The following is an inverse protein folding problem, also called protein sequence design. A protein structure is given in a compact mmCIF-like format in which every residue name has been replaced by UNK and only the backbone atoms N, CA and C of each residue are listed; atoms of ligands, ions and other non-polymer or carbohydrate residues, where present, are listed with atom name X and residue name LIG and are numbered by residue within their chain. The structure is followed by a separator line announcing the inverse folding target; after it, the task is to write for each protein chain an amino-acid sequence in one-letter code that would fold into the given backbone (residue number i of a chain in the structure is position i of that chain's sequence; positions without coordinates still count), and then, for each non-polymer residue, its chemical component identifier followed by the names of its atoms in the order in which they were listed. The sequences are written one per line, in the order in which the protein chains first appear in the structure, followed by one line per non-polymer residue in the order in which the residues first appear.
data_IF_393467087373
#
_entry.id   IF_393467087373
#
_cell.length_a   1.000
_cell.length_b   1.000
_cell.length_c   1.000
_cell.angle_alpha   90.00
_cell.angle_beta   90.00
_cell.angle_gamma   90.00
#
_symmetry.space_group_name_H-M   'P 1'
#
loop_
_entity.id
_entity.type
_entity.pdbx_description
1 polymer ?
#
# COMPACT_ATOMS: atom_id res chain seq x y z
N UNK A 1 31.68 24.01 -46.47
CA UNK A 1 32.95 24.53 -45.65
C UNK A 1 32.55 24.18 -43.87
N UNK A 2 33.74 23.75 -43.06
CA UNK A 2 33.64 23.98 -41.91
C UNK A 2 33.72 25.14 -41.72
N UNK A 3 34.05 25.93 -40.52
CA UNK A 3 33.97 25.57 -39.24
C UNK A 3 33.14 25.96 -37.98
N UNK A 4 33.00 26.07 -36.82
CA UNK A 4 33.56 25.42 -35.70
C UNK A 4 32.61 24.71 -34.79
N UNK A 5 32.82 24.65 -33.19
CA UNK A 5 32.32 24.41 -32.27
C UNK A 5 33.14 25.49 -31.36
N UNK A 6 32.01 26.18 -30.22
CA UNK A 6 31.96 26.46 -28.39
C UNK A 6 30.86 26.28 -28.01
N UNK A 7 31.09 25.49 -26.59
CA UNK A 7 30.38 25.65 -25.67
C UNK A 7 30.36 26.58 -24.73
N UNK A 8 30.07 26.70 -24.05
CA UNK A 8 29.78 27.94 -23.21
C UNK A 8 29.08 27.05 -21.61
N UNK A 9 30.09 26.79 -20.77
CA UNK A 9 29.90 26.66 -18.99
C UNK A 9 28.74 27.50 -18.91
N UNK A 10 28.17 26.76 -17.81
CA UNK A 10 26.94 27.24 -17.15
C UNK A 10 27.53 28.00 -15.23
N UNK A 11 26.83 28.81 -15.20
CA UNK A 11 28.12 29.09 -13.68
C UNK A 11 27.42 28.68 -12.26
N UNK A 12 27.12 27.15 -12.36
CA UNK A 12 26.79 26.78 -11.10
C UNK A 12 27.68 25.58 -11.05
N UNK A 13 29.22 25.73 -10.51
CA UNK A 13 29.99 24.63 -10.28
C UNK A 13 29.87 24.59 -8.31
N UNK A 14 29.11 23.51 -8.46
CA UNK A 14 28.88 23.09 -6.48
C UNK A 14 30.70 22.54 -6.17
N UNK A 15 31.41 23.24 -5.10
CA UNK A 15 32.24 22.08 -4.82
C UNK A 15 32.18 21.16 -3.76
N UNK A 16 32.80 20.09 -3.29
CA UNK A 16 32.50 19.10 -2.77
C UNK A 16 32.89 19.82 -0.63
N UNK A 17 32.92 21.23 -0.50
CA UNK A 17 33.41 22.05 0.48
C UNK A 17 31.70 22.45 1.45
N UNK A 18 30.89 22.42 0.35
CA UNK A 18 29.72 22.62 1.35
C UNK A 18 28.66 21.77 1.94
N UNK A 19 29.21 20.72 1.67
CA UNK A 19 28.21 19.24 2.13
C UNK A 19 28.34 19.05 3.79
N UNK A 20 28.82 19.65 4.58
CA UNK A 20 28.98 19.69 5.67
C UNK A 20 28.11 20.65 6.83
N UNK A 21 26.94 20.82 6.41
CA UNK A 21 26.02 21.41 7.65
C UNK A 21 24.90 20.77 7.67
N UNK A 22 24.56 19.56 8.41
CA UNK A 22 23.56 18.66 8.39
C UNK A 22 23.62 17.32 8.73
N UNK A 23 24.24 16.87 9.80
CA UNK A 23 24.76 15.89 10.45
C UNK A 23 23.86 14.82 10.17
N UNK A 24 23.54 13.86 9.16
CA UNK A 24 23.03 12.49 9.51
C UNK A 24 23.56 11.38 8.55
N UNK A 25 24.81 10.62 8.79
CA UNK A 25 25.08 10.02 7.98
C UNK A 25 24.86 8.58 8.33
N UNK A 26 23.45 8.36 8.00
CA UNK A 26 22.94 6.70 7.77
C UNK A 26 23.42 6.53 6.26
N UNK A 27 24.85 5.40 6.14
CA UNK A 27 25.58 5.00 4.90
C UNK A 27 24.49 3.77 5.55
N UNK A 28 23.40 4.12 4.11
CA UNK A 28 22.49 2.42 3.87
C UNK A 28 23.48 1.65 3.19
N UNK A 29 23.73 0.56 3.66
CA UNK A 29 24.66 -0.44 3.33
C UNK A 29 23.98 -1.82 3.11
N UNK A 30 23.50 -2.24 1.91
CA UNK A 30 22.71 -3.22 1.86
C UNK A 30 23.50 -4.11 2.32
N UNK A 31 23.64 -5.33 3.10
CA UNK A 31 24.25 -6.53 2.70
C UNK A 31 23.50 -7.66 2.48
N UNK A 32 23.72 -8.32 1.07
CA UNK A 32 22.50 -9.40 1.01
C UNK A 32 23.48 -10.60 1.48
N UNK A 33 22.89 -11.10 2.69
CA UNK A 33 23.64 -12.77 3.38
C UNK A 33 22.33 -13.09 2.36
N UNK A 34 22.57 -14.24 1.97
CA UNK A 34 22.18 -15.06 1.31
C UNK A 34 22.64 -16.43 2.10
N UNK A 35 21.04 -16.99 2.68
CA UNK A 35 21.45 -18.52 3.28
C UNK A 35 20.95 -19.25 2.33
N UNK A 36 21.90 -20.09 2.55
CA UNK A 36 21.61 -21.44 1.95
C UNK A 36 20.62 -22.43 2.23
N UNK A 37 19.93 -23.37 1.67
CA UNK A 37 18.89 -24.36 1.77
C UNK A 37 18.81 -24.63 3.19
N UNK A 38 17.78 -25.03 3.44
CA UNK A 38 16.94 -26.26 3.33
C UNK A 38 15.63 -26.46 4.30
N UNK A 39 14.33 -27.60 3.84
CA UNK A 39 13.23 -27.59 4.73
C UNK A 39 11.88 -26.65 4.26
N UNK A 40 10.64 -27.45 4.38
CA UNK A 40 9.97 -27.38 3.15
C UNK A 40 8.62 -26.73 2.84
N UNK A 41 8.17 -26.23 1.74
CA UNK A 41 7.31 -25.17 1.08
C UNK A 41 5.89 -25.87 1.36
N UNK A 42 4.59 -25.44 1.76
CA UNK A 42 3.23 -25.46 2.00
C UNK A 42 2.96 -25.41 0.29
N UNK A 43 1.84 -26.60 -0.21
CA UNK A 43 1.79 -27.33 -1.52
C UNK A 43 0.10 -26.49 -1.33
N UNK A 44 0.69 -25.19 -2.35
CA UNK A 44 -0.98 -24.67 -3.18
C UNK A 44 -1.58 -26.09 -3.45
N UNK A 45 -3.11 -25.91 -2.89
CA UNK A 45 -4.44 -26.89 -3.64
C UNK A 45 -4.96 -25.85 -4.35
N UNK A 46 -4.76 -26.63 -5.74
CA UNK A 46 -5.35 -26.21 -6.83
C UNK A 46 -6.93 -26.50 -6.54
N UNK A 47 -7.86 -25.52 -6.36
CA UNK A 47 -9.49 -25.72 -6.40
C UNK A 47 -10.39 -25.99 -7.46
N UNK A 48 -10.70 -26.77 -7.98
CA UNK A 48 -11.49 -27.45 -9.27
C UNK A 48 -13.04 -27.43 -8.56
N UNK A 49 -13.68 -26.21 -9.10
CA UNK A 49 -14.60 -26.24 -8.44
C UNK A 49 -15.73 -26.89 -9.93
N UNK A 50 -15.57 -28.51 -10.16
CA UNK A 50 -16.87 -29.07 -10.94
C UNK A 50 -18.12 -29.04 -9.66
N UNK A 51 -19.08 -28.38 -10.22
CA UNK A 51 -20.42 -28.81 -9.67
C UNK A 51 -21.59 -29.29 -10.33
N UNK A 52 -21.98 -30.48 -9.79
CA UNK A 52 -23.27 -30.98 -10.30
C UNK A 52 -24.37 -31.33 -9.22
N UNK A 53 -25.54 -30.70 -9.21
CA UNK A 53 -26.78 -30.40 -8.47
C UNK A 53 -27.50 -31.56 -8.39
N UNK A 54 -28.22 -31.37 -7.22
CA UNK A 54 -29.22 -32.73 -6.89
C UNK A 54 -29.26 -33.62 -5.71
N UNK A 55 -30.17 -33.62 -4.76
CA UNK A 55 -30.74 -34.52 -3.99
C UNK A 55 -30.58 -35.04 -2.78
N UNK A 56 -31.03 -34.48 -1.62
CA UNK A 56 -31.68 -35.40 -0.61
C UNK A 56 -30.88 -36.04 0.52
N UNK A 57 -30.52 -35.29 1.45
CA UNK A 57 -30.49 -35.52 2.63
C UNK A 57 -31.56 -34.75 3.60
N UNK A 58 -32.17 -35.94 4.31
CA UNK A 58 -33.19 -35.36 5.01
C UNK A 58 -33.07 -34.92 6.78
N UNK A 59 -33.37 -34.64 7.81
CA UNK A 59 -32.79 -34.15 8.67
C UNK A 59 -34.33 -34.25 9.43
N UNK A 60 -33.71 -35.42 10.67
CA UNK A 60 -35.14 -35.44 11.93
C UNK A 60 -35.57 -34.96 12.47
N UNK A 61 -36.56 -34.32 13.26
CA UNK A 61 -37.03 -33.55 14.43
C UNK A 61 -37.64 -34.36 15.52
N UNK A 62 -36.85 -34.35 16.66
CA UNK A 62 -36.90 -34.40 18.40
C UNK A 62 -36.00 -33.37 18.88
N UNK A 63 -36.09 -32.51 19.24
CA UNK A 63 -36.54 -31.87 20.81
C UNK A 63 -35.81 -32.32 22.01
N UNK A 64 -36.08 -31.09 23.15
CA UNK A 64 -36.85 -29.91 23.33
C UNK A 64 -35.97 -28.77 24.07
N UNK A 65 -36.00 -28.03 24.09
CA UNK A 65 -35.59 -26.51 24.38
C UNK A 65 -34.85 -26.37 25.59
N UNK A 66 -33.99 -25.77 25.74
CA UNK A 66 -33.59 -24.93 26.98
C UNK A 66 -33.40 -23.54 26.69
N UNK A 67 -34.16 -22.47 26.85
CA UNK A 67 -34.05 -20.95 26.94
C UNK A 67 -33.10 -20.64 28.43
N UNK A 68 -32.10 -19.65 28.09
CA UNK A 68 -31.50 -19.30 29.21
C UNK A 68 -30.33 -17.62 28.32
N UNK A 69 -30.53 -16.43 28.38
CA UNK A 69 -29.17 -15.54 28.84
C UNK A 69 -28.95 -14.89 27.29
N UNK A 70 -29.75 -13.74 27.10
CA UNK A 70 -29.16 -12.60 26.13
C UNK A 70 -27.87 -11.90 26.57
N UNK A 71 -26.55 -11.94 26.07
CA UNK A 71 -25.97 -11.17 26.61
C UNK A 71 -24.97 -11.08 25.35
N UNK A 72 -24.19 -9.32 24.84
CA UNK A 72 -23.48 -8.76 24.24
C UNK A 72 -22.73 -9.79 23.30
N UNK A 73 -22.89 -9.04 22.34
CA UNK A 73 -22.57 -9.74 20.47
C UNK A 73 -20.79 -9.43 20.73
N UNK A 74 -20.42 -10.63 20.61
CA UNK A 74 -18.67 -12.04 20.26
C UNK A 74 -18.80 -11.47 18.70
N UNK A 75 -18.47 -9.87 18.26
CA UNK A 75 -18.12 -10.06 16.59
C UNK A 75 -17.02 -10.73 16.67
N UNK A 76 -16.68 -12.10 16.27
CA UNK A 76 -15.72 -12.70 16.51
C UNK A 76 -15.50 -13.08 14.38
N UNK A 77 -13.65 -11.90 14.37
CA UNK A 77 -13.22 -11.96 13.39
C UNK A 77 -13.88 -13.06 12.09
N UNK A 78 -14.84 -12.10 11.32
CA UNK A 78 -15.61 -12.46 10.10
C UNK A 78 -14.65 -12.00 9.04
N UNK A 79 -14.09 -12.65 7.84
CA UNK A 79 -13.38 -12.13 7.11
C UNK A 79 -14.11 -11.75 6.16
N UNK A 80 -13.96 -11.10 5.36
CA UNK A 80 -14.98 -10.42 3.68
C UNK A 80 -15.50 -11.52 2.86
N UNK A 81 -16.43 -11.20 2.58
CA UNK A 81 -17.12 -12.06 1.55
C UNK A 81 -16.51 -12.33 0.07
N UNK A 82 -16.27 -13.37 -0.13
CA UNK A 82 -15.90 -13.66 -1.48
C UNK A 82 -16.45 -12.23 -2.26
N UNK A 83 -17.67 -12.05 -2.68
CA UNK A 83 -17.99 -10.86 -3.12
C UNK A 83 -17.26 -9.43 -3.02
N UNK A 84 -17.64 -9.49 -1.70
CA UNK A 84 -17.04 -8.29 -1.12
C UNK A 84 -15.18 -7.63 -1.36
N UNK A 85 -14.41 -8.84 -1.25
CA UNK A 85 -13.16 -8.89 -1.30
C UNK A 85 -12.93 -8.51 -3.31
N UNK A 86 -13.73 -9.31 -3.77
CA UNK A 86 -13.26 -9.48 -5.61
C UNK A 86 -14.36 -7.40 -5.82
N UNK A 87 -15.21 -7.07 -5.39
CA UNK A 87 -15.64 -5.68 -5.58
C UNK A 87 -14.49 -4.56 -5.13
N UNK A 88 -13.83 -5.09 -3.61
CA UNK A 88 -12.55 -4.08 -3.29
C UNK A 88 -11.58 -4.20 -4.00
N UNK A 89 -11.12 -5.64 -4.61
CA UNK A 89 -9.71 -5.86 -5.48
C UNK A 89 -10.16 -5.15 -6.65
N UNK A 90 -11.29 -5.14 -7.51
CA UNK A 90 -11.99 -4.62 -8.65
C UNK A 90 -11.82 -2.86 -8.83
N UNK A 91 -11.75 -2.73 -7.52
CA UNK A 91 -11.80 -1.17 -6.94
C UNK A 91 -10.14 -0.74 -7.07
N UNK A 92 -9.23 -1.34 -6.27
CA UNK A 92 -8.42 -1.20 -6.66
C UNK A 92 -7.57 -1.53 -7.57
N UNK A 93 -7.76 -2.12 -8.71
CA UNK A 93 -7.20 -2.29 -9.80
C UNK A 93 -7.12 -1.29 -10.45
N UNK A 94 -7.86 -0.05 -10.70
CA UNK A 94 -7.62 1.34 -10.93
C UNK A 94 -6.10 1.98 -10.89
N UNK A 95 -5.55 1.58 -10.03
CA UNK A 95 -4.24 1.83 -9.70
C UNK A 95 -3.38 1.38 -10.62
N UNK A 96 -3.60 0.09 -11.19
CA UNK A 96 -2.33 -0.29 -12.15
C UNK A 96 -2.59 0.94 -13.60
N UNK A 97 -4.22 1.35 -13.91
CA UNK A 97 -4.02 2.25 -15.28
C UNK A 97 -4.09 3.36 -14.92
N UNK A 98 -4.22 4.15 -13.65
CA UNK A 98 -3.90 5.24 -12.94
C UNK A 98 -2.42 6.05 -13.15
N UNK A 99 -1.92 6.52 -13.91
CA UNK A 99 -0.45 6.92 -13.55
C UNK A 99 -0.07 8.10 -13.03
N UNK A 100 0.97 8.18 -12.58
CA UNK A 100 1.23 9.46 -11.99
C UNK A 100 1.91 10.00 -12.19
N UNK A 101 1.13 11.38 -11.72
CA UNK A 101 0.79 12.55 -12.79
C UNK A 101 1.70 13.56 -12.72
N UNK A 102 2.94 13.27 -11.47
CA UNK A 102 3.67 14.03 -11.40
C UNK A 102 4.70 14.22 -12.71
N UNK A 103 4.65 13.31 -13.59
CA UNK A 103 5.70 12.67 -14.29
C UNK A 103 4.69 13.40 -15.79
N UNK A 104 3.15 12.52 -15.11
CA UNK A 104 2.43 13.24 -17.04
C UNK A 104 3.03 15.10 -17.11
N UNK A 105 2.62 15.53 -15.73
CA UNK A 105 2.63 17.71 -15.76
C UNK A 105 4.41 17.63 -16.04
N UNK A 106 5.34 16.68 -15.92
CA UNK A 106 6.60 17.00 -16.70
C UNK A 106 6.88 16.24 -18.16
N UNK A 107 5.52 15.75 -18.76
CA UNK A 107 6.02 15.61 -20.47
C UNK A 107 5.91 13.75 -20.80
N UNK A 108 6.65 13.28 -19.38
CA UNK A 108 7.17 11.82 -19.38
C UNK A 108 6.35 11.01 -20.01
N UNK A 109 6.46 10.34 -21.56
CA UNK A 109 5.77 9.48 -22.20
C UNK A 109 6.02 7.91 -21.22
N UNK A 110 4.76 7.29 -20.93
CA UNK A 110 5.02 5.93 -20.33
C UNK A 110 5.01 5.85 -19.22
N UNK A 111 4.54 6.85 -18.13
CA UNK A 111 5.26 7.04 -16.83
C UNK A 111 4.70 5.51 -16.23
N UNK A 112 5.03 5.49 -15.14
CA UNK A 112 4.88 4.46 -13.60
C UNK A 112 2.85 4.65 -13.83
N UNK A 113 2.52 3.56 -13.09
CA UNK A 113 1.46 3.61 -12.44
C UNK A 113 1.26 3.84 -11.04
N UNK A 114 0.14 4.19 -10.10
CA UNK A 114 0.27 4.19 -8.56
C UNK A 114 0.98 2.54 -8.37
N UNK A 115 0.37 1.87 -8.73
CA UNK A 115 0.36 0.58 -8.38
C UNK A 115 2.28 0.08 -8.51
N UNK A 116 2.53 0.50 -9.46
CA UNK A 116 4.24 0.48 -9.96
C UNK A 116 4.94 0.81 -8.91
N UNK A 117 4.18 2.05 -8.79
CA UNK A 117 5.14 3.40 -7.31
C UNK A 117 4.84 2.49 -6.04
N UNK A 118 4.03 1.79 -5.48
CA UNK A 118 3.64 1.33 -4.50
C UNK A 118 4.38 -0.17 -4.24
N UNK A 119 4.24 -0.36 -5.71
CA UNK A 119 5.24 -2.37 -5.48
C UNK A 119 6.62 -2.19 -5.08
N UNK A 120 7.44 -0.96 -5.91
CA UNK A 120 8.54 -0.90 -6.02
C UNK A 120 9.32 -0.06 -4.44
N UNK A 121 7.94 0.53 -3.52
CA UNK A 121 8.30 1.10 -1.85
C UNK A 121 8.48 -0.20 -1.27
N UNK A 122 7.40 -0.58 -1.60
CA UNK A 122 6.50 -2.26 -1.02
C UNK A 122 8.53 -3.21 -0.75
N UNK A 123 8.66 -3.21 -1.90
CA UNK A 123 10.38 -4.12 -2.09
C UNK A 123 11.26 -3.50 -1.34
N UNK A 124 11.27 -1.66 -1.33
CA UNK A 124 12.47 -1.06 -0.53
C UNK A 124 12.30 -1.29 0.44
N UNK A 125 11.00 -0.97 1.26
CA UNK A 125 10.42 -1.42 2.52
C UNK A 125 10.84 -2.90 3.05
N UNK A 126 10.64 -4.17 2.07
CA UNK A 126 11.10 -5.35 2.49
C UNK A 126 12.84 -5.86 2.69
N UNK A 127 13.45 -4.83 1.96
CA UNK A 127 14.88 -5.75 2.01
C UNK A 127 15.54 -4.01 2.65
N UNK A 128 15.18 -3.65 3.39
CA UNK A 128 15.54 -2.51 4.29
C UNK A 128 16.33 -3.35 5.23
N UNK A 129 17.77 -2.42 5.83
CA UNK A 129 18.02 -3.33 7.10
C UNK A 129 17.03 -2.88 8.35
N UNK A 130 16.99 -3.56 9.33
CA UNK A 130 16.02 -3.83 10.61
C UNK A 130 17.00 -2.12 11.57
N UNK A 131 15.90 -1.30 11.69
CA UNK A 131 16.47 0.00 12.71
C UNK A 131 15.35 -0.63 13.98
N UNK A 132 16.10 -0.17 15.11
CA UNK A 132 15.60 0.07 16.64
C UNK A 132 14.28 0.03 16.66
N UNK A 133 13.67 -0.91 16.88
CA UNK A 133 12.25 -0.01 17.04
C UNK A 133 11.28 0.31 16.18
N UNK A 134 11.81 -0.31 14.88
CA UNK A 134 11.06 -0.32 13.66
C UNK A 134 10.52 -1.32 13.18
N UNK A 135 8.96 -2.08 13.01
CA UNK A 135 8.70 -2.86 12.85
C UNK A 135 8.34 -3.46 11.07
N UNK A 136 9.24 -3.79 10.52
CA UNK A 136 9.61 -3.97 8.96
C UNK A 136 8.00 -4.00 8.30
N UNK A 137 7.49 -5.29 8.57
CA UNK A 137 5.99 -5.62 8.53
C UNK A 137 5.07 -4.69 8.45
N UNK A 138 5.08 -4.00 9.14
CA UNK A 138 3.71 -3.04 9.54
C UNK A 138 4.47 -1.46 8.44
N UNK A 139 5.76 -1.25 7.97
CA UNK A 139 5.74 -0.56 7.09
C UNK A 139 5.95 -1.26 5.53
N UNK A 140 6.04 -2.45 5.53
CA UNK A 140 5.48 -3.27 4.40
C UNK A 140 4.04 -2.72 3.93
N UNK A 141 3.16 -3.27 4.86
CA UNK A 141 1.71 -2.82 5.08
C UNK A 141 1.11 -1.70 4.80
N UNK A 142 1.84 -0.61 5.18
CA UNK A 142 1.78 1.07 5.09
C UNK A 142 2.33 0.97 3.42
N UNK A 143 3.55 1.05 2.80
CA UNK A 143 3.61 1.29 1.74
C UNK A 143 2.56 0.83 0.35
N UNK A 144 2.10 -0.60 0.79
CA UNK A 144 1.14 -1.39 0.03
C UNK A 144 -0.43 -0.44 0.03
N UNK A 145 -0.50 0.15 1.31
CA UNK A 145 -2.00 1.07 1.35
C UNK A 145 -2.07 2.50 1.43
N UNK A 146 -0.75 2.76 1.34
CA UNK A 146 -0.97 4.52 1.40
C UNK A 146 -1.44 5.38 0.50
N UNK A 147 -1.70 5.24 -0.65
CA UNK A 147 -1.83 6.25 -2.30
C UNK A 147 -3.46 4.83 -2.09
N UNK A 148 -3.85 4.76 -1.69
CA UNK A 148 -4.68 3.25 -1.98
C UNK A 148 -6.57 4.11 -2.29
N UNK A 149 -6.28 5.30 -1.46
CA UNK A 149 -7.81 6.21 -1.93
C UNK A 149 -7.58 6.79 -3.70
N UNK A 150 -6.14 6.61 -4.07
CA UNK A 150 -5.78 7.26 -5.49
C UNK A 150 -6.79 6.40 -6.59
N UNK A 151 -7.15 5.60 -6.39
CA UNK A 151 -8.14 4.19 -6.54
C UNK A 151 -9.29 5.34 -7.04
N UNK A 152 -9.90 5.89 -6.26
CA UNK A 152 -10.84 6.95 -6.15
C UNK A 152 -10.67 8.20 -6.92
N UNK A 153 -9.97 8.90 -6.35
CA UNK A 153 -9.43 10.44 -6.19
C UNK A 153 -8.62 10.67 -7.00
N UNK A 154 -7.83 9.92 -7.81
CA UNK A 154 -6.48 9.72 -8.70
C UNK A 154 -5.56 10.28 -8.12
N UNK A 155 -4.38 10.65 -8.88
CA UNK A 155 -3.24 11.25 -8.24
C UNK A 155 -3.28 12.70 -8.39
N UNK A 156 -3.65 13.57 -6.65
CA UNK A 156 -3.59 14.81 -7.08
C UNK A 156 -2.27 15.26 -6.55
N UNK A 157 -1.58 16.14 -7.66
CA UNK A 157 -0.62 16.54 -7.43
C UNK A 157 -0.42 18.50 -6.87
N UNK A 158 0.96 18.94 -6.16
CA UNK A 158 0.74 20.08 -5.71
C UNK A 158 0.31 21.39 -6.79
N UNK A 159 0.81 20.85 -8.13
CA UNK A 159 0.24 21.73 -9.35
C UNK A 159 -1.31 21.68 -9.86
N UNK A 160 -1.90 21.03 -9.11
CA UNK A 160 -3.29 20.96 -9.46
C UNK A 160 -4.28 22.14 -7.84
N UNK A 161 -3.89 22.42 -7.27
CA UNK A 161 -3.87 23.87 -6.34
C UNK A 161 -4.93 22.93 -5.36
N UNK A 162 -5.29 22.21 -5.22
CA UNK A 162 -6.16 21.05 -4.10
C UNK A 162 -5.23 21.66 -2.65
N UNK A 163 -5.89 21.93 -1.66
CA UNK A 163 -5.00 22.23 -0.72
C UNK A 163 -4.92 20.52 0.74
N UNK A 164 -4.14 21.10 1.06
CA UNK A 164 -3.82 19.51 2.12
C UNK A 164 -5.19 18.97 2.48
N UNK A 165 -5.43 19.70 3.43
CA UNK A 165 -6.89 19.25 3.97
C UNK A 165 -8.31 19.09 3.50
N UNK A 166 -7.91 19.17 1.73
CA UNK A 166 -9.01 18.66 1.13
C UNK A 166 -8.78 17.50 0.51
N UNK A 167 -7.88 17.32 -0.30
CA UNK A 167 -6.96 15.98 -0.32
C UNK A 167 -7.32 15.24 0.68
N UNK A 168 -7.02 15.35 1.78
CA UNK A 168 -7.20 14.48 2.95
C UNK A 168 -8.27 14.28 3.05
N UNK A 169 -9.35 14.88 2.92
CA UNK A 169 -10.91 14.59 3.17
C UNK A 169 -11.70 14.11 2.27
N UNK A 170 -11.21 14.25 0.77
CA UNK A 170 -11.28 13.35 -0.39
C UNK A 170 -11.00 11.95 -0.66
N UNK A 171 -9.90 11.85 0.22
CA UNK A 171 -8.62 10.40 0.41
C UNK A 171 -10.00 9.77 1.67
N UNK A 172 -9.85 10.27 2.81
CA UNK A 172 -10.46 9.83 3.78
C UNK A 172 -12.03 9.22 3.42
N UNK A 173 -12.72 10.27 2.54
CA UNK A 173 -13.84 9.87 1.95
C UNK A 173 -13.98 8.52 1.14
N UNK A 174 -13.19 8.48 -0.20
CA UNK A 174 -12.90 7.46 -0.93
C UNK A 174 -12.36 6.20 0.01
N UNK A 175 -11.83 6.38 0.74
CA UNK A 175 -11.14 5.12 1.59
C UNK A 175 -12.34 4.54 2.90
N UNK A 176 -13.01 5.31 3.05
CA UNK A 176 -14.23 4.77 3.91
C UNK A 176 -15.38 4.25 2.65
N UNK A 177 -15.14 4.57 1.53
CA UNK A 177 -16.21 3.85 0.38
C UNK A 177 -15.65 2.16 0.16
N UNK A 178 -13.64 2.50 0.65
CA UNK A 178 -13.36 1.39 0.08
C UNK A 178 -13.39 0.41 1.04
N UNK A 179 -13.45 0.90 2.80
CA UNK A 179 -13.65 -0.15 3.53
C UNK A 179 -14.90 -0.50 3.70
N UNK A 180 -16.38 0.49 3.50
CA UNK A 180 -17.54 -0.12 3.02
C UNK A 180 -18.03 -1.57 1.91
N UNK A 181 -17.36 -1.07 1.39
CA UNK A 181 -17.44 -2.27 -0.50
C UNK A 181 -16.49 -3.02 0.33
N UNK A 182 -15.56 -3.01 1.44
CA UNK A 182 -14.77 -4.71 1.81
C UNK A 182 -15.81 -5.41 2.95
N UNK A 183 -16.62 -4.83 2.89
CA UNK A 183 -17.80 -5.42 3.86
C UNK A 183 -17.36 -4.85 5.77
N UNK A 184 -16.41 -4.40 5.62
CA UNK A 184 -16.06 -3.09 7.19
C UNK A 184 -15.14 -4.64 7.99
N UNK A 185 -15.44 -4.42 9.22
CA UNK A 185 -14.93 -4.99 10.47
C UNK A 185 -13.46 -5.19 10.46
N UNK A 186 -12.53 -5.62 10.73
CA UNK A 186 -11.25 -5.52 11.28
C UNK A 186 -9.89 -5.86 9.90
N UNK A 187 -10.43 -5.87 8.78
CA UNK A 187 -9.51 -5.97 7.55
C UNK A 187 -9.66 -4.51 7.03
N UNK A 188 -11.42 -4.47 7.33
CA UNK A 188 -11.14 -2.72 6.70
C UNK A 188 -10.97 -1.79 7.92
N UNK A 189 -10.81 -1.57 9.09
CA UNK A 189 -10.53 -1.17 9.96
C UNK A 189 -8.37 -0.86 10.22
N UNK A 190 -8.16 -2.87 10.00
CA UNK A 190 -6.56 -2.39 9.88
C UNK A 190 -6.29 -1.67 8.52
N UNK A 191 -6.56 -1.87 7.25
CA UNK A 191 -6.28 -0.64 6.30
C UNK A 191 -6.68 0.74 6.72
N UNK A 192 -7.92 1.51 7.37
CA UNK A 192 -8.02 2.71 7.57
C UNK A 192 -6.90 3.08 8.96
N UNK A 193 -6.60 2.37 9.75
CA UNK A 193 -5.31 2.52 10.95
C UNK A 193 -3.60 2.94 10.30
N UNK A 194 -3.62 1.79 9.09
CA UNK A 194 -2.53 2.27 8.23
C UNK A 194 -2.39 3.39 7.54
N UNK A 195 -3.21 3.70 6.65
CA UNK A 195 -3.70 4.53 5.78
C UNK A 195 -3.69 6.10 7.11
N UNK A 196 -4.51 6.15 7.99
CA UNK A 196 -4.51 6.99 8.90
C UNK A 196 -2.78 7.68 9.45
N UNK A 197 -2.06 6.21 9.63
CA UNK A 197 -0.52 6.20 10.63
C UNK A 197 -0.04 7.30 9.10
N UNK A 198 0.12 6.94 8.19
CA UNK A 198 0.83 7.64 7.03
C UNK A 198 0.69 9.02 6.94
N UNK A 199 -0.65 9.24 6.82
CA UNK A 199 -1.35 10.36 6.52
C UNK A 199 -1.02 11.70 7.94
N UNK A 200 -1.04 11.04 8.75
CA UNK A 200 -0.42 11.72 10.39
C UNK A 200 0.51 11.77 10.52
N UNK A 201 2.00 10.85 9.97
CA UNK A 201 2.77 10.80 10.64
C UNK A 201 3.50 10.32 11.63
N UNK A 202 2.32 9.27 12.28
CA UNK A 202 2.29 9.55 13.41
C UNK A 202 3.13 8.34 13.86
N UNK A 203 3.89 7.44 13.11
CA UNK A 203 4.75 6.19 13.79
C UNK A 203 5.89 6.55 13.31
N UNK A 204 7.24 5.60 13.69
CA UNK A 204 8.53 5.49 13.11
C UNK A 204 8.65 5.02 11.78
N UNK A 205 7.95 3.84 11.44
CA UNK A 205 7.23 3.54 10.50
C UNK A 205 6.52 4.11 9.35
N UNK A 206 5.57 4.84 9.43
CA UNK A 206 5.23 5.80 8.54
C UNK A 206 6.03 6.64 8.20
N UNK A 207 6.99 7.65 9.26
CA UNK A 207 8.30 8.32 8.69
C UNK A 207 9.49 7.57 7.81
N UNK A 208 9.41 6.27 7.71
CA UNK A 208 10.51 5.35 7.13
C UNK A 208 10.16 5.61 5.83
N UNK A 209 8.98 5.53 5.49
CA UNK A 209 7.69 4.80 4.55
C UNK A 209 7.84 6.41 3.72
N UNK A 210 7.47 7.63 4.53
CA UNK A 210 7.14 8.55 3.45
C UNK A 210 9.19 9.15 3.04
N UNK A 211 10.07 8.44 3.92
CA UNK A 211 11.68 8.73 3.56
C UNK A 211 11.55 7.41 2.13
N UNK A 212 10.99 6.27 2.12
CA UNK A 212 11.07 5.51 1.33
C UNK A 212 9.80 6.11 -0.51
N UNK A 213 9.20 6.94 0.11
CA UNK A 213 8.21 7.18 -0.96
C UNK A 213 9.21 8.77 -1.62
N UNK A 214 10.13 9.56 -0.80
CA UNK A 214 10.83 10.62 -1.79
C UNK A 214 12.05 9.97 -2.22
N UNK A 215 12.39 8.76 -1.76
CA UNK A 215 13.19 8.34 -2.39
C UNK A 215 13.48 7.30 -3.85
N UNK A 216 12.32 6.75 -4.21
CA UNK A 216 11.77 6.14 -5.37
C UNK A 216 11.57 7.23 -6.22
#
# INVERSE_FOLDING_TARGET
MACAAAAKASPYSITNADTQRLGFSHKFSVKVVVPCSDSPSPRLVAVNSNNPNLDSVKMDKSAPGFELGGGSAESLHESPSPSAAIDFLTLCHRLKSTKRKGWLNQGIKGPESIADHMYRMSLMALIADDAPGINRERCIKIAIVHDIAEAIVGDITPSDGVPKHEKSRMEQEALDEMCKVLGGGMRAEEIQELWQEYETNSSLEANLVKDLTTLE
#
